data_IF_975545568155
#
_entry.id   IF_975545568155
#
_cell.length_a   1.000
_cell.length_b   1.000
_cell.length_c   1.000
_cell.angle_alpha   90.00
_cell.angle_beta   90.00
_cell.angle_gamma   90.00
#
_symmetry.space_group_name_H-M   'P 1'
#
loop_
_entity.id
_entity.type
_entity.pdbx_description
1 polymer ?
#
# COMPACT_ATOMS: atom_id res chain seq x y z
N UNK A 1 -4.53 -12.99 -43.67
CA UNK A 1 -4.94 -11.66 -42.79
C UNK A 1 -4.98 -11.65 -41.68
N UNK A 2 -3.93 -11.93 -41.04
CA UNK A 2 -4.44 -11.96 -39.01
C UNK A 2 -4.40 -11.29 -38.89
N UNK A 3 -5.83 -10.96 -37.98
CA UNK A 3 -5.99 -9.93 -37.40
C UNK A 3 -5.93 -9.77 -35.89
N UNK A 4 -4.10 -9.47 -35.77
CA UNK A 4 -3.99 -9.25 -34.33
C UNK A 4 -5.02 -8.66 -33.45
N UNK A 5 -5.93 -9.61 -33.27
CA UNK A 5 -6.85 -8.45 -31.82
C UNK A 5 -5.83 -8.41 -30.73
N UNK A 6 -4.91 -7.76 -30.06
CA UNK A 6 -4.30 -7.33 -28.83
C UNK A 6 -5.65 -6.78 -28.36
N UNK A 7 -6.57 -7.43 -27.41
CA UNK A 7 -7.10 -7.28 -26.42
C UNK A 7 -6.71 -6.57 -25.74
N UNK A 8 -7.04 -4.86 -25.50
CA UNK A 8 -6.37 -4.08 -25.19
C UNK A 8 -7.38 -4.42 -23.03
N UNK A 9 -6.20 -5.08 -22.53
CA UNK A 9 -7.23 -5.12 -21.06
C UNK A 9 -7.35 -3.90 -20.38
N UNK A 10 -8.66 -3.70 -19.99
CA UNK A 10 -8.83 -2.81 -19.06
C UNK A 10 -8.09 -2.49 -17.92
N UNK A 11 -7.64 -0.90 -17.67
CA UNK A 11 -6.82 -0.95 -16.30
C UNK A 11 -7.32 -1.46 -15.14
N UNK A 12 -8.10 -1.70 -14.99
CA UNK A 12 -8.96 -2.63 -13.48
C UNK A 12 -8.51 -4.12 -14.04
N UNK A 13 -8.58 -4.78 -15.52
CA UNK A 13 -8.11 -6.17 -15.72
C UNK A 13 -6.52 -5.84 -15.23
N UNK A 14 -6.11 -5.03 -15.49
CA UNK A 14 -3.76 -4.96 -15.34
C UNK A 14 -4.09 -4.53 -13.59
N UNK A 15 -4.72 -4.18 -13.66
CA UNK A 15 -4.49 -4.00 -11.83
C UNK A 15 -4.54 -5.73 -10.48
N UNK A 16 -5.98 -5.91 -11.72
CA UNK A 16 -6.02 -7.34 -11.06
C UNK A 16 -5.16 -8.39 -11.83
N UNK A 17 -4.59 -8.47 -12.98
CA UNK A 17 -3.54 -9.13 -13.49
C UNK A 17 -1.66 -9.22 -12.13
N UNK A 18 -2.04 -7.82 -11.90
CA UNK A 18 -0.80 -7.76 -11.14
C UNK A 18 -1.46 -7.97 -9.43
N UNK A 19 -2.02 -7.97 -9.05
CA UNK A 19 -2.23 -8.08 -7.60
C UNK A 19 -3.37 -9.17 -7.52
N UNK A 20 -2.36 -10.43 -6.94
CA UNK A 20 -3.11 -11.65 -6.31
C UNK A 20 -3.74 -11.82 -5.08
N UNK A 21 -4.55 -11.82 -4.52
CA UNK A 21 -5.42 -12.33 -2.99
C UNK A 21 -5.08 -13.25 -2.93
N UNK A 22 -5.13 -13.74 -1.71
CA UNK A 22 -5.18 -15.26 -1.02
C UNK A 22 -5.13 -15.17 0.63
N UNK A 23 -5.98 -15.28 1.03
CA UNK A 23 -6.37 -15.45 2.76
C UNK A 23 -5.85 -14.41 3.33
N UNK A 24 -6.01 -13.04 2.76
CA UNK A 24 -5.90 -12.17 3.42
C UNK A 24 -4.44 -11.66 3.46
N UNK A 25 -3.76 -11.95 2.41
CA UNK A 25 -2.40 -11.74 1.55
C UNK A 25 -2.60 -11.05 0.24
N UNK A 26 -2.15 -10.29 -0.07
CA UNK A 26 -1.68 -9.80 -1.62
C UNK A 26 -0.09 -9.77 -2.61
N UNK A 27 -0.32 -10.52 -3.06
CA UNK A 27 1.44 -10.73 -3.94
C UNK A 27 1.07 -9.32 -5.24
N UNK A 28 1.67 -8.82 -5.40
CA UNK A 28 2.48 -8.04 -6.48
C UNK A 28 3.22 -8.85 -7.12
N UNK A 29 2.60 -9.47 -8.10
CA UNK A 29 3.72 -10.16 -9.50
C UNK A 29 4.60 -10.01 -9.80
N UNK A 30 4.34 -8.75 -10.15
CA UNK A 30 5.51 -7.89 -10.73
C UNK A 30 7.24 -7.35 -9.83
N UNK A 31 6.98 -7.29 -8.75
CA UNK A 31 7.84 -6.94 -7.41
C UNK A 31 8.14 -8.27 -6.89
N UNK A 32 7.25 -8.50 -6.87
CA UNK A 32 7.93 -10.16 -5.88
C UNK A 32 7.43 -9.68 -4.42
N UNK A 33 6.87 -8.42 -4.23
CA UNK A 33 6.28 -8.26 -2.93
C UNK A 33 5.12 -8.66 -2.53
N UNK A 34 4.97 -8.96 -0.94
CA UNK A 34 3.92 -9.37 0.02
C UNK A 34 3.55 -8.51 0.32
N UNK A 35 1.60 -8.11 0.27
CA UNK A 35 1.35 -7.17 1.08
C UNK A 35 0.16 -7.66 1.79
N UNK A 36 -0.52 -6.20 2.99
CA UNK A 36 -1.10 -6.87 3.55
C UNK A 36 -1.88 -5.17 4.18
N UNK A 37 -3.11 -5.26 4.19
CA UNK A 37 -4.12 -3.90 4.88
C UNK A 37 -3.87 -3.98 6.04
N UNK A 38 -3.88 -3.55 7.07
CA UNK A 38 -4.18 -3.29 8.47
C UNK A 38 -6.19 -2.75 8.34
N UNK A 39 -6.36 -3.09 9.56
CA UNK A 39 -7.80 -3.19 9.37
C UNK A 39 -8.42 -1.55 8.96
N UNK A 40 -9.46 -1.37 8.45
CA UNK A 40 -9.76 0.06 7.40
C UNK A 40 -10.52 0.61 8.58
N UNK A 41 -9.14 1.60 9.63
CA UNK A 41 -9.62 2.50 10.32
C UNK A 41 -8.55 3.89 10.86
N UNK A 42 -8.90 4.87 10.54
CA UNK A 42 -7.74 5.74 11.32
C UNK A 42 -6.82 5.35 12.53
N UNK A 43 -5.39 5.09 12.08
CA UNK A 43 -4.49 4.94 12.28
C UNK A 43 -2.72 5.77 12.26
N UNK A 44 -2.41 5.94 13.51
CA UNK A 44 -1.28 6.99 13.86
C UNK A 44 0.09 5.47 13.33
N UNK A 45 1.10 6.60 13.42
CA UNK A 45 2.16 5.91 13.15
C UNK A 45 2.38 4.68 14.11
N UNK A 46 2.50 5.26 15.19
CA UNK A 46 2.73 3.74 16.47
C UNK A 46 2.15 2.86 16.22
N UNK A 47 1.19 2.99 15.73
CA UNK A 47 -0.23 1.99 16.06
C UNK A 47 0.05 1.24 14.54
N UNK A 48 0.09 1.95 13.07
CA UNK A 48 0.68 0.92 12.26
C UNK A 48 1.92 0.49 12.36
N UNK A 49 2.85 0.44 12.80
CA UNK A 49 4.50 -0.03 13.39
C UNK A 49 4.15 -1.47 14.29
N UNK A 50 3.16 -1.13 15.27
CA UNK A 50 2.71 -2.38 16.33
C UNK A 50 2.19 -3.37 15.56
N UNK A 51 0.96 -2.74 14.75
CA UNK A 51 0.18 -3.73 13.97
C UNK A 51 1.79 -4.86 13.12
N UNK A 52 2.02 -3.97 12.73
CA UNK A 52 3.10 -4.70 11.90
C UNK A 52 3.95 -5.56 12.55
N UNK A 53 4.57 -5.30 13.39
CA UNK A 53 5.46 -6.19 14.24
C UNK A 53 4.72 -7.35 14.82
N UNK A 54 3.69 -7.59 15.00
CA UNK A 54 2.32 -8.62 15.61
C UNK A 54 2.00 -9.54 14.51
N UNK A 55 1.94 -9.05 13.29
CA UNK A 55 1.91 -10.16 12.22
C UNK A 55 2.47 -11.13 12.57
N UNK A 56 1.56 -12.44 12.18
CA UNK A 56 2.13 -13.54 11.84
C UNK A 56 3.08 -14.15 10.75
N UNK A 57 3.99 -14.52 10.60
CA UNK A 57 4.68 -15.08 9.78
C UNK A 57 5.86 -14.37 9.33
N UNK A 58 6.28 -13.49 10.10
CA UNK A 58 7.63 -12.86 9.99
C UNK A 58 7.88 -12.26 9.12
N UNK A 59 8.92 -11.47 8.99
CA UNK A 59 9.80 -10.15 8.06
C UNK A 59 8.56 -8.94 7.28
N UNK A 60 7.34 -8.65 8.19
CA UNK A 60 6.51 -7.82 7.59
C UNK A 60 6.88 -6.66 8.66
N UNK A 61 7.06 -5.79 7.85
CA UNK A 61 7.32 -4.38 7.82
C UNK A 61 6.48 -3.07 7.43
N UNK A 62 6.56 -1.99 7.84
CA UNK A 62 6.51 -0.51 7.13
C UNK A 62 7.06 -0.34 5.81
N UNK A 63 5.85 -0.11 4.51
CA UNK A 63 6.21 0.37 3.46
C UNK A 63 7.40 1.13 3.20
N UNK A 64 8.47 0.80 2.60
CA UNK A 64 9.24 2.32 2.48
C UNK A 64 8.67 3.22 0.94
N UNK A 65 9.04 4.39 1.12
CA UNK A 65 8.51 5.68 0.57
C UNK A 65 8.48 4.46 -1.29
N UNK A 66 9.29 4.73 -1.88
CA UNK A 66 9.06 3.93 -3.55
C UNK A 66 8.06 2.72 -3.49
N UNK A 67 7.70 2.17 -2.86
CA UNK A 67 7.12 1.03 -2.97
C UNK A 67 5.55 1.29 -2.71
N UNK A 68 5.02 1.81 -2.01
CA UNK A 68 3.81 2.90 -1.90
C UNK A 68 3.55 3.63 -3.52
N UNK A 69 4.42 4.24 -3.50
CA UNK A 69 4.86 4.30 -4.70
C UNK A 69 4.34 3.84 -6.33
N UNK A 70 4.89 3.33 -6.43
CA UNK A 70 4.50 1.48 -7.36
C UNK A 70 3.63 0.89 -6.87
N UNK A 71 2.88 1.05 -5.86
CA UNK A 71 1.76 0.60 -5.89
C UNK A 71 0.57 1.35 -6.87
N UNK A 72 0.84 2.73 -6.18
CA UNK A 72 0.02 4.13 -7.05
C UNK A 72 0.17 3.93 -8.81
N UNK A 73 1.60 3.94 -9.23
CA UNK A 73 2.05 3.97 -10.57
C UNK A 73 1.15 2.40 -11.40
N UNK A 74 0.81 1.57 -10.38
CA UNK A 74 0.36 0.00 -10.71
C UNK A 74 -0.67 0.25 -10.89
N UNK A 75 -1.76 1.33 -10.64
CA UNK A 75 -2.94 1.97 -10.41
C UNK A 75 -4.38 1.70 -9.43
N UNK A 76 -3.13 1.51 -8.30
CA UNK A 76 -3.96 1.55 -6.50
C UNK A 76 -3.93 3.16 -6.43
N UNK A 77 -5.21 3.13 -5.82
CA UNK A 77 -5.50 4.95 -5.54
C UNK A 77 -6.82 4.92 -4.78
N UNK A 78 -6.88 6.06 -4.27
CA UNK A 78 -8.22 6.11 -3.40
C UNK A 78 -9.61 5.88 -4.03
N UNK A 79 -9.76 5.93 -5.30
CA UNK A 79 -10.55 5.79 -6.38
C UNK A 79 -10.69 4.06 -6.60
N UNK A 80 -9.34 3.95 -6.90
CA UNK A 80 -9.57 2.21 -7.09
C UNK A 80 -8.13 1.12 -6.27
N UNK A 81 -8.79 1.08 -5.22
CA UNK A 81 -8.36 0.79 -4.08
C UNK A 81 -7.78 -1.05 -4.03
N UNK A 82 -7.85 -1.49 -5.58
CA UNK A 82 -7.44 -2.65 -5.90
C UNK A 82 -8.09 -3.90 -4.65
N UNK A 83 -6.92 -4.73 -4.09
CA UNK A 83 -7.23 -6.08 -2.90
C UNK A 83 -7.17 -5.23 -1.66
N UNK A 84 -6.49 -3.98 -1.92
CA UNK A 84 -5.93 -3.34 -0.65
C UNK A 84 -7.09 -3.28 0.65
N UNK A 85 -8.55 -2.65 -0.02
CA UNK A 85 -9.90 -2.89 0.42
C UNK A 85 -9.93 -1.82 1.73
N UNK A 86 -9.43 -0.45 1.41
CA UNK A 86 -9.46 0.32 2.56
C UNK A 86 -10.20 1.90 1.95
N UNK A 87 -11.06 2.62 3.30
CA UNK A 87 -11.46 3.74 2.53
C UNK A 87 -10.44 4.87 2.76
N UNK A 88 -9.15 4.49 3.12
CA UNK A 88 -8.19 5.80 3.75
C UNK A 88 -7.62 6.13 2.47
N UNK A 89 -6.98 7.62 2.99
CA UNK A 89 -6.89 8.92 1.37
C UNK A 89 -5.30 8.35 1.48
N UNK A 90 -4.38 8.00 2.75
CA UNK A 90 -2.88 7.64 2.79
C UNK A 90 -2.56 6.37 3.43
N UNK A 91 -1.24 6.35 3.12
CA UNK A 91 -0.44 5.27 3.86
C UNK A 91 0.50 5.74 4.77
N UNK A 92 1.02 4.43 6.03
CA UNK A 92 2.65 5.00 6.30
C UNK A 92 3.01 4.27 5.52
N UNK A 93 4.47 5.26 6.16
CA UNK A 93 5.73 4.14 5.45
C UNK A 93 6.71 4.30 6.80
N UNK A 94 8.13 3.42 6.50
CA UNK A 94 9.06 3.23 7.88
C UNK A 94 9.64 4.25 7.70
N UNK A 95 9.21 5.58 6.82
CA UNK A 95 10.29 6.73 7.10
C UNK A 95 10.24 7.85 7.88
N UNK A 96 10.82 8.00 8.76
CA UNK A 96 10.53 9.35 9.94
C UNK A 96 11.66 10.20 10.05
N UNK A 97 11.05 11.16 10.18
CA UNK A 97 11.90 12.82 10.10
C UNK A 97 12.73 12.80 11.39
N UNK A 98 13.85 13.85 11.54
CA UNK A 98 14.51 13.95 12.25
C UNK A 98 14.05 13.89 14.03
N UNK A 99 14.47 13.16 14.52
CA UNK A 99 14.07 13.10 16.20
C UNK A 99 12.82 11.98 16.13
N UNK A 100 11.92 11.80 15.21
CA UNK A 100 11.16 10.56 15.18
C UNK A 100 9.48 11.42 15.49
N UNK A 101 9.51 12.50 15.43
CA UNK A 101 8.39 13.54 15.69
C UNK A 101 7.22 13.45 14.56
N UNK A 102 8.17 13.48 13.70
CA UNK A 102 7.17 12.84 11.90
C UNK A 102 7.61 11.71 11.60
N UNK A 103 6.76 10.99 10.20
CA UNK A 103 6.25 10.14 9.72
C UNK A 103 6.27 10.71 8.14
N UNK A 104 6.30 9.95 6.84
CA UNK A 104 6.62 9.94 6.16
C UNK A 104 4.67 9.24 5.33
N UNK A 105 3.93 10.07 4.94
CA UNK A 105 2.81 9.32 4.13
C UNK A 105 2.90 9.40 2.95
N UNK A 106 2.39 7.86 2.19
CA UNK A 106 1.53 8.63 0.89
C UNK A 106 0.14 8.52 0.42
N UNK A 107 0.08 9.93 -0.30
CA UNK A 107 -1.13 10.62 -0.68
C UNK A 107 -2.00 9.25 -1.55
N UNK A 108 -3.01 8.59 -1.83
CA UNK A 108 -3.41 7.88 -2.73
C UNK A 108 -4.69 8.60 -3.41
N UNK A 109 -4.92 9.34 -2.93
CA UNK A 109 -5.95 10.14 -3.83
C UNK A 109 -4.76 10.95 -5.38
N UNK A 110 -3.93 11.70 -4.60
CA UNK A 110 -3.24 12.43 -5.39
C UNK A 110 -1.53 12.02 -6.05
N UNK A 111 -1.29 10.25 -5.49
CA UNK A 111 -0.19 10.10 -6.11
C UNK A 111 1.05 10.78 -5.42
N UNK A 112 1.33 11.43 -4.53
CA UNK A 112 2.37 11.92 -3.81
C UNK A 112 2.67 11.97 -2.09
N UNK A 113 3.58 12.15 -1.56
CA UNK A 113 4.26 11.75 -0.10
C UNK A 113 4.31 13.01 0.38
N UNK A 114 4.08 12.99 1.88
CA UNK A 114 4.63 14.63 2.66
C UNK A 114 5.07 13.85 3.95
N UNK A 115 5.94 14.73 5.03
CA UNK A 115 5.88 14.64 6.54
C UNK A 115 4.70 14.87 7.42
N UNK A 116 4.26 13.93 8.14
CA UNK A 116 3.20 14.39 8.85
C UNK A 116 3.43 14.19 10.48
N UNK A 117 2.69 14.49 11.52
CA UNK A 117 2.92 14.31 12.39
C UNK A 117 2.21 12.94 12.91
N UNK A 118 3.51 11.96 13.93
CA UNK A 118 3.41 10.86 13.68
C UNK A 118 2.07 10.06 14.48
N UNK A 119 1.44 11.13 15.20
CA UNK A 119 0.45 11.07 15.66
C UNK A 119 -1.09 11.38 15.26
N UNK A 120 -0.58 11.71 13.77
CA UNK A 120 -1.83 12.17 12.91
C UNK A 120 -2.63 10.87 12.51
N UNK A 121 -3.54 11.12 12.44
CA UNK A 121 -4.39 9.34 11.65
C UNK A 121 -5.79 9.75 10.94
N UNK A 122 -6.19 10.56 10.80
CA UNK A 122 -7.72 11.15 10.34
C UNK A 122 -7.17 10.69 8.92
N UNK A 123 -7.75 9.64 8.16
CA UNK A 123 -7.52 9.51 6.85
C UNK A 123 -6.08 8.42 6.16
N UNK A 124 -5.82 7.98 7.67
CA UNK A 124 -3.94 7.23 7.45
C UNK A 124 -4.10 5.81 7.59
N UNK A 125 -3.68 5.23 6.86
CA UNK A 125 -4.03 3.52 6.87
C UNK A 125 -2.27 2.75 7.25
N UNK A 126 -2.47 1.34 7.92
CA UNK A 126 -0.99 1.34 8.00
C UNK A 126 -1.61 -0.31 7.07
N UNK A 127 -0.42 -0.29 6.00
CA UNK A 127 0.01 -1.37 5.26
C UNK A 127 1.22 -2.11 5.79
N UNK A 128 1.15 -3.57 5.57
CA UNK A 128 2.73 -4.57 5.87
C UNK A 128 2.93 -4.94 4.49
N UNK A 129 4.48 -4.47 4.44
CA UNK A 129 4.92 -5.68 3.40
C UNK A 129 5.75 -6.10 3.41
N UNK A 130 5.98 -7.34 2.97
CA UNK A 130 7.66 -8.20 2.97
C UNK A 130 8.12 -8.65 1.75
N UNK A 131 8.90 -8.68 1.82
CA UNK A 131 10.03 -9.40 0.85
C UNK A 131 9.59 -10.74 0.88
N UNK A 132 9.80 -12.08 -0.22
CA UNK A 132 10.09 -12.98 -0.47
C UNK A 132 11.14 -13.59 0.56
#
# INVERSE_FOLDING_TARGET
>A
MLTDVEHEMSAEDQVISRFQESGGMITDTVTGLLWRAAPDRDTDWMTAHHWVENLEGGGWRLPAKHELLTLYEAGISWHRQGPLENDGQSAWSDSTGPRGANAWIFDFLVGSGSMTDTGSSTGIRGFAVRAP
#
